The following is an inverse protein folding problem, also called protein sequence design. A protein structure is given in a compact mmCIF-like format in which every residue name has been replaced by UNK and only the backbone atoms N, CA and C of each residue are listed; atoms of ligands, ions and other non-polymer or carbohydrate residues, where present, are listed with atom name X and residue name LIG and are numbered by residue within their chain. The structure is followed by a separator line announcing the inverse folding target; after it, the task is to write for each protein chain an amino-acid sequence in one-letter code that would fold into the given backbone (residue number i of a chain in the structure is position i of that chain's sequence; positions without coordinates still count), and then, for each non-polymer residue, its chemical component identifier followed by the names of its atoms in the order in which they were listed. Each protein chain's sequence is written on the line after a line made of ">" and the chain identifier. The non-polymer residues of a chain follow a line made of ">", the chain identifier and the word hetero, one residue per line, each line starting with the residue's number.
data_IF_488628463646
#
_entry.id   IF_488628463646
#
_cell.length_a   1.000
_cell.length_b   1.000
_cell.length_c   1.000
_cell.angle_alpha   90.00
_cell.angle_beta   90.00
_cell.angle_gamma   90.00
#
_symmetry.space_group_name_H-M   'P 1'
#
loop_
_entity.id
_entity.type
_entity.pdbx_description
1 polymer ?
#
# COMPACT_ATOMS: atom_id res chain seq x y z
N UNK A 1 70.96 -16.03 6.21
CA UNK A 1 70.90 -16.94 6.85
C UNK A 1 70.35 -16.73 8.28
N UNK A 2 68.66 -17.37 8.52
CA UNK A 2 67.99 -16.47 9.20
C UNK A 2 67.76 -16.61 10.32
N UNK A 3 67.09 -16.07 11.43
CA UNK A 3 66.46 -15.79 12.51
C UNK A 3 65.18 -16.40 12.54
N UNK A 4 64.61 -17.29 13.18
CA UNK A 4 63.36 -16.95 14.30
C UNK A 4 62.73 -18.03 14.60
N UNK A 5 62.56 -18.31 15.87
CA UNK A 5 61.94 -19.43 16.30
C UNK A 5 60.81 -19.58 16.48
N UNK A 6 59.99 -20.47 17.31
CA UNK A 6 59.12 -20.86 17.46
C UNK A 6 57.85 -22.51 17.75
N UNK A 7 57.72 -23.05 18.91
CA UNK A 7 57.27 -24.25 18.99
C UNK A 7 55.81 -24.83 18.94
N UNK A 8 55.36 -25.67 19.56
CA UNK A 8 54.96 -26.77 18.74
C UNK A 8 53.25 -27.08 18.70
N UNK A 9 52.91 -28.08 17.63
CA UNK A 9 51.46 -28.42 17.43
C UNK A 9 50.92 -29.00 19.17
N UNK A 10 49.59 -28.79 19.32
CA UNK A 10 48.70 -29.78 19.42
C UNK A 10 47.28 -29.81 18.60
N UNK A 11 46.74 -31.25 18.03
CA UNK A 11 45.55 -31.02 17.48
C UNK A 11 44.04 -30.78 17.99
N UNK A 12 42.69 -30.67 17.65
CA UNK A 12 41.40 -30.92 17.91
C UNK A 12 40.71 -32.04 18.54
N UNK A 13 39.69 -32.06 19.42
CA UNK A 13 38.51 -31.65 18.18
C UNK A 13 36.97 -31.06 18.07
N UNK A 14 36.20 -30.58 17.59
CA UNK A 14 34.79 -30.74 17.21
C UNK A 14 33.72 -30.49 18.08
N UNK A 15 32.64 -29.63 17.77
CA UNK A 15 31.62 -29.29 17.88
C UNK A 15 30.69 -29.05 19.09
N UNK A 16 29.89 -27.96 19.27
CA UNK A 16 28.02 -28.26 19.34
C UNK A 16 27.69 -26.89 19.08
N UNK A 17 26.70 -27.17 18.29
CA UNK A 17 25.54 -26.46 17.98
C UNK A 17 24.89 -25.87 19.21
N UNK A 18 24.74 -24.17 19.09
CA UNK A 18 23.23 -24.05 20.31
C UNK A 18 22.37 -22.78 19.03
N UNK A 19 21.68 -22.92 18.59
CA UNK A 19 20.73 -21.74 18.30
C UNK A 19 20.52 -20.55 18.97
N UNK A 20 20.36 -18.94 19.24
CA UNK A 20 19.64 -18.64 19.88
C UNK A 20 18.31 -18.03 19.23
N UNK A 21 17.49 -18.35 19.38
CA UNK A 21 16.16 -18.33 18.80
C UNK A 21 15.85 -17.13 20.61
N UNK A 22 15.68 -15.74 20.22
CA UNK A 22 15.58 -14.76 20.84
C UNK A 22 13.52 -14.80 21.58
N UNK A 23 12.86 -15.28 22.30
CA UNK A 23 11.93 -15.32 23.13
C UNK A 23 11.36 -14.21 23.08
N UNK A 24 10.10 -13.53 22.27
CA UNK A 24 9.83 -12.49 22.98
C UNK A 24 8.91 -12.60 23.83
N UNK A 25 8.23 -12.30 25.07
CA UNK A 25 7.60 -12.06 26.55
C UNK A 25 6.27 -12.39 25.78
N UNK A 26 5.32 -13.60 25.97
CA UNK A 26 3.92 -13.02 25.83
C UNK A 26 3.66 -12.83 27.72
N UNK A 27 2.66 -11.69 26.89
CA UNK A 27 1.73 -11.48 28.07
C UNK A 27 0.29 -10.86 27.63
N UNK A 28 -0.57 -11.99 26.98
CA UNK A 28 -1.94 -11.22 26.63
C UNK A 28 -2.74 -12.38 27.55
N UNK A 29 -3.27 -11.56 28.25
CA UNK A 29 -4.42 -12.95 29.03
C UNK A 29 -5.48 -12.72 28.74
N UNK A 30 -6.49 -13.99 28.80
CA UNK A 30 -7.75 -13.88 27.75
C UNK A 30 -8.85 -13.28 28.28
N UNK A 31 -9.66 -12.24 28.30
CA UNK A 31 -10.35 -11.71 28.47
C UNK A 31 -12.32 -12.84 29.29
N UNK A 32 -12.46 -12.65 29.80
CA UNK A 32 -13.58 -13.41 30.76
C UNK A 32 -14.45 -12.19 30.93
N UNK A 33 -15.52 -12.48 30.05
CA UNK A 33 -16.82 -11.21 30.65
C UNK A 33 -17.42 -11.97 31.82
N UNK A 34 -17.89 -11.13 32.83
CA UNK A 34 -19.30 -11.74 33.94
C UNK A 34 -20.03 -10.49 34.08
N UNK A 35 -21.12 -10.25 34.16
CA UNK A 35 -22.05 -9.32 34.25
C UNK A 35 -21.85 -8.93 35.89
N UNK A 36 -21.61 -7.96 36.07
CA UNK A 36 -21.83 -7.03 37.24
C UNK A 36 -22.36 -5.73 37.04
N UNK A 37 -24.04 -5.62 37.42
CA UNK A 37 -24.14 -4.70 37.35
C UNK A 37 -24.25 -3.40 38.82
N UNK A 38 -24.17 -2.11 38.87
CA UNK A 38 -24.67 -1.22 39.88
C UNK A 38 -24.75 -0.03 39.05
N UNK A 39 -25.83 0.95 40.43
CA UNK A 39 -26.33 1.66 39.68
C UNK A 39 -25.79 2.94 40.41
N UNK A 40 -25.59 4.07 39.28
CA UNK A 40 -25.95 5.49 40.20
C UNK A 40 -24.85 6.24 41.18
N UNK A 41 -24.27 7.39 40.25
CA UNK A 41 -24.59 8.46 41.02
C UNK A 41 -23.79 9.63 40.07
N UNK A 42 -24.32 11.08 40.12
CA UNK A 42 -24.47 12.16 38.55
C UNK A 42 -23.24 12.71 38.98
N UNK A 43 -22.89 12.95 37.64
CA UNK A 43 -21.92 13.67 37.00
C UNK A 43 -22.58 14.50 36.00
N UNK A 44 -22.47 16.22 35.54
CA UNK A 44 -22.97 16.61 35.07
C UNK A 44 -22.36 16.34 33.58
N UNK A 45 -22.21 15.31 33.04
CA UNK A 45 -21.92 14.92 31.49
C UNK A 45 -22.87 15.46 30.40
N UNK A 46 -22.26 16.48 29.37
CA UNK A 46 -23.24 16.82 27.96
C UNK A 46 -23.61 15.30 27.38
N UNK A 47 -24.78 15.42 27.56
CA UNK A 47 -25.47 14.17 26.74
C UNK A 47 -25.64 14.42 25.50
N UNK A 48 -24.37 13.78 24.51
CA UNK A 48 -24.63 13.94 23.38
C UNK A 48 -25.32 12.79 23.08
N UNK A 49 -26.41 13.00 22.25
CA UNK A 49 -27.47 11.81 21.85
C UNK A 49 -26.65 11.34 20.55
N UNK A 50 -27.05 9.62 21.00
CA UNK A 50 -25.89 8.92 20.25
C UNK A 50 -26.32 9.54 18.91
N UNK A 51 -27.47 9.46 18.86
CA UNK A 51 -28.13 10.26 17.02
C UNK A 51 -27.20 11.48 16.81
N UNK A 52 -27.07 11.97 17.65
CA UNK A 52 -26.31 13.13 17.46
C UNK A 52 -24.88 13.04 17.03
N UNK A 53 -24.15 12.01 17.54
CA UNK A 53 -22.69 11.55 17.07
C UNK A 53 -22.61 10.76 15.60
N UNK A 54 -23.74 9.61 15.43
CA UNK A 54 -23.90 9.20 14.28
C UNK A 54 -24.28 10.13 13.39
N UNK A 55 -25.12 11.03 12.91
CA UNK A 55 -25.11 11.99 12.03
C UNK A 55 -24.02 12.97 11.79
N UNK A 56 -23.16 13.48 12.85
CA UNK A 56 -22.16 13.71 12.74
C UNK A 56 -20.69 12.65 11.64
N UNK A 57 -20.80 11.90 12.55
CA UNK A 57 -19.84 10.67 11.92
C UNK A 57 -20.40 10.09 10.21
N UNK A 58 -21.63 10.14 9.97
CA UNK A 58 -22.58 10.48 8.76
C UNK A 58 -21.88 11.57 7.91
N UNK A 59 -21.94 12.68 8.44
CA UNK A 59 -21.93 13.76 7.76
C UNK A 59 -20.17 13.88 7.05
N UNK A 60 -19.62 13.32 8.51
CA UNK A 60 -18.38 14.03 7.83
C UNK A 60 -17.47 12.81 6.67
N UNK A 61 -18.37 11.13 7.07
CA UNK A 61 -17.89 10.30 5.72
C UNK A 61 -18.52 10.45 4.94
N UNK A 62 -19.81 11.36 4.27
CA UNK A 62 -20.27 11.71 3.32
C UNK A 62 -19.29 12.91 2.53
N UNK A 63 -18.97 13.87 3.51
CA UNK A 63 -18.26 15.08 2.99
C UNK A 63 -16.76 14.52 2.17
N UNK A 64 -16.57 13.29 2.74
CA UNK A 64 -14.91 12.47 2.32
C UNK A 64 -15.29 11.80 1.22
N UNK A 65 -16.27 11.01 1.16
CA UNK A 65 -16.69 10.36 0.18
C UNK A 65 -17.06 11.58 -1.17
N UNK A 66 -17.75 12.59 -1.02
CA UNK A 66 -17.99 13.92 -2.21
C UNK A 66 -16.34 14.31 -2.60
N UNK A 67 -15.29 14.37 -1.70
CA UNK A 67 -13.83 14.40 -1.92
C UNK A 67 -13.48 13.87 -2.58
N UNK A 68 -13.29 12.31 -2.14
CA UNK A 68 -12.51 11.82 -3.03
C UNK A 68 -13.34 11.44 -4.46
N UNK A 69 -14.52 11.91 -4.61
CA UNK A 69 -15.25 11.04 -6.14
C UNK A 69 -14.75 12.24 -7.20
N UNK A 70 -14.12 11.95 -8.03
CA UNK A 70 -13.94 12.24 -9.39
C UNK A 70 -15.21 13.33 -9.67
N UNK A 71 -15.31 14.63 -9.77
CA UNK A 71 -16.09 15.11 -10.55
C UNK A 71 -16.47 15.14 -11.90
N UNK A 72 -18.07 14.89 -11.84
CA UNK A 72 -18.67 14.51 -12.84
C UNK A 72 -17.88 15.33 -14.21
N UNK A 73 -17.26 14.92 -15.15
CA UNK A 73 -17.00 15.99 -16.16
C UNK A 73 -18.66 16.11 -16.59
N UNK A 74 -19.29 17.34 -16.41
CA UNK A 74 -20.45 17.75 -16.92
C UNK A 74 -19.74 18.20 -18.66
N UNK A 75 -20.14 17.56 -19.63
CA UNK A 75 -19.72 18.06 -21.25
C UNK A 75 -19.95 19.43 -21.11
N UNK A 76 -18.83 19.96 -20.78
CA UNK A 76 -18.58 21.27 -21.00
C UNK A 76 -18.33 21.22 -22.38
N UNK A 77 -18.72 22.08 -23.49
CA UNK A 77 -18.68 22.48 -24.82
C UNK A 77 -17.15 23.31 -24.40
N UNK A 78 -16.15 22.36 -25.37
CA UNK A 78 -14.80 23.27 -25.84
C UNK A 78 -15.34 24.70 -26.03
N UNK A 79 -14.96 24.99 -25.14
CA UNK A 79 -14.29 26.67 -25.47
C UNK A 79 -13.38 26.90 -24.12
N UNK A 80 -12.35 26.96 -24.61
CA UNK A 80 -10.93 27.69 -23.93
C UNK A 80 -10.89 27.06 -22.58
N UNK A 81 -10.18 26.27 -22.01
CA UNK A 81 -9.51 26.15 -20.75
C UNK A 81 -8.07 25.84 -20.94
N UNK A 82 -7.81 26.42 -20.63
CA UNK A 82 -5.53 26.59 -21.00
C UNK A 82 -5.07 25.29 -20.23
N UNK A 83 -4.09 24.73 -20.73
CA UNK A 83 -3.51 23.42 -20.82
C UNK A 83 -2.95 23.25 -19.43
N UNK A 84 -3.15 22.66 -18.46
CA UNK A 84 -2.47 22.73 -17.13
C UNK A 84 -1.25 23.52 -16.96
N UNK A 85 -0.27 23.95 -17.83
CA UNK A 85 0.94 24.11 -17.64
C UNK A 85 0.54 25.24 -17.27
N UNK A 86 -0.24 26.33 -17.98
CA UNK A 86 -0.95 27.93 -17.83
C UNK A 86 -1.01 28.09 -16.28
N UNK A 87 -1.48 26.77 -15.90
CA UNK A 87 -2.31 27.46 -14.36
C UNK A 87 -1.01 27.75 -13.70
N UNK A 88 -1.09 28.93 -12.82
CA UNK A 88 -0.22 28.86 -11.66
C UNK A 88 -0.12 28.15 -10.50
N UNK A 89 -1.10 27.26 -9.94
CA UNK A 89 -1.35 26.45 -8.80
C UNK A 89 -0.23 25.56 -9.16
N UNK A 90 -0.86 24.99 -10.49
CA UNK A 90 0.11 23.65 -10.90
C UNK A 90 1.48 23.56 -11.24
N UNK A 91 2.01 24.97 -11.83
CA UNK A 91 3.46 25.26 -11.61
C UNK A 91 4.33 25.54 -10.67
N UNK A 92 3.28 25.84 -9.31
CA UNK A 92 4.07 26.02 -8.14
C UNK A 92 3.76 24.13 -7.25
N UNK A 93 2.86 23.72 -7.59
CA UNK A 93 2.69 22.32 -7.38
C UNK A 93 4.34 21.79 -8.10
N UNK A 94 4.62 21.64 -9.49
CA UNK A 94 5.61 21.09 -9.91
C UNK A 94 7.02 21.59 -9.49
N UNK A 95 6.82 22.71 -9.41
CA UNK A 95 8.24 22.74 -8.29
C UNK A 95 8.44 22.29 -7.62
N UNK A 96 7.51 21.96 -6.77
CA UNK A 96 7.21 21.12 -5.26
C UNK A 96 7.92 20.29 -5.44
N UNK A 97 6.98 18.89 -6.39
CA UNK A 97 7.01 17.63 -6.66
C UNK A 97 7.26 17.74 -8.44
N UNK A 98 8.22 17.83 -8.49
CA UNK A 98 8.76 17.70 -10.34
C UNK A 98 8.70 16.58 -10.61
N UNK A 99 8.76 16.28 -12.29
CA UNK A 99 8.55 15.18 -12.82
C UNK A 99 9.84 14.51 -12.39
N UNK A 100 9.45 12.69 -12.42
CA UNK A 100 10.12 12.15 -12.24
C UNK A 100 10.70 11.45 -13.74
N UNK A 101 10.59 11.84 -14.57
CA UNK A 101 10.84 11.45 -16.23
C UNK A 101 11.83 12.70 -16.62
N UNK A 102 11.43 14.14 -16.10
CA UNK A 102 12.44 15.34 -16.56
C UNK A 102 13.08 14.90 -15.41
N UNK A 103 13.35 14.78 -14.22
CA UNK A 103 14.23 14.45 -13.09
C UNK A 103 14.67 13.13 -13.39
N UNK A 104 14.82 12.27 -14.29
CA UNK A 104 15.46 11.21 -14.49
C UNK A 104 16.84 10.86 -14.02
N UNK A 105 17.34 11.99 -14.59
CA UNK A 105 18.91 11.61 -14.38
C UNK A 105 19.40 12.09 -13.26
N UNK A 106 18.70 12.91 -12.54
CA UNK A 106 18.79 13.36 -10.81
C UNK A 106 18.90 11.73 -9.76
N UNK A 107 17.47 11.65 -10.16
CA UNK A 107 17.50 10.06 -9.65
C UNK A 107 18.50 8.87 -9.78
N UNK A 108 18.70 8.77 -11.00
CA UNK A 108 19.64 7.17 -11.61
C UNK A 108 20.95 8.16 -11.00
N UNK A 109 21.37 9.77 -10.79
CA UNK A 109 22.84 9.85 -10.76
C UNK A 109 22.87 9.69 -8.76
N UNK A 110 21.73 9.74 -8.01
CA UNK A 110 22.04 9.51 -6.87
C UNK A 110 21.97 8.17 -6.59
N UNK A 111 21.78 6.94 -7.68
CA UNK A 111 21.52 5.41 -7.43
C UNK A 111 22.93 4.60 -7.97
N UNK A 112 23.55 5.60 -8.65
CA UNK A 112 24.98 5.34 -8.93
C UNK A 112 25.83 4.58 -7.66
N UNK A 113 26.55 3.60 -7.88
CA UNK A 113 26.97 2.37 -7.02
C UNK A 113 26.11 2.05 -5.77
N UNK A 114 24.52 2.04 -6.10
CA UNK A 114 23.81 1.76 -5.11
C UNK A 114 22.94 0.32 -5.74
N UNK A 115 22.46 -0.18 -4.89
CA UNK A 115 20.86 -1.00 -4.91
C UNK A 115 19.70 -0.45 -5.24
N UNK A 116 18.79 -1.17 -6.21
CA UNK A 116 17.81 0.15 -6.36
C UNK A 116 16.42 -1.43 -6.33
N UNK A 117 15.49 -0.87 -5.52
CA UNK A 117 13.95 -1.61 -4.95
C UNK A 117 13.13 -1.00 -5.46
N UNK A 118 11.93 -1.75 -6.19
CA UNK A 118 10.78 -0.91 -6.77
C UNK A 118 9.66 -1.50 -6.08
N UNK A 119 8.76 -0.17 -5.23
CA UNK A 119 7.43 -1.00 -5.09
C UNK A 119 6.60 -0.31 -6.31
N UNK A 120 5.50 -1.03 -6.58
CA UNK A 120 4.61 -0.13 -7.50
C UNK A 120 3.34 -0.55 -6.61
N UNK A 121 2.13 0.44 -6.53
CA UNK A 121 0.52 -0.12 -6.36
C UNK A 121 0.37 0.01 -7.74
N UNK A 122 -0.91 -1.07 -7.81
CA UNK A 122 -1.63 -1.38 -8.86
C UNK A 122 -2.50 -0.27 -9.60
N UNK A 123 -3.82 -0.01 -8.89
CA UNK A 123 -4.96 0.68 -9.54
C UNK A 123 -4.30 2.47 -9.36
N UNK A 124 -5.01 3.12 -10.98
CA UNK A 124 -4.39 4.30 -10.75
C UNK A 124 -2.83 4.40 -10.98
N UNK A 125 -2.20 3.57 -10.96
CA UNK A 125 -0.43 3.57 -11.21
C UNK A 125 0.22 2.45 -12.41
N UNK A 126 -0.31 1.48 -12.13
CA UNK A 126 -0.02 0.26 -13.21
C UNK A 126 -1.10 0.05 -14.24
N UNK A 127 -2.39 -0.13 -13.55
CA UNK A 127 -3.53 -0.45 -14.27
C UNK A 127 -4.18 1.38 -14.30
N UNK A 128 -5.05 1.77 -15.19
CA UNK A 128 -6.13 2.68 -15.31
C UNK A 128 -7.10 2.64 -14.43
N UNK A 129 -7.58 3.37 -13.60
CA UNK A 129 -8.97 3.75 -12.86
C UNK A 129 -9.91 3.15 -13.33
N UNK A 130 -10.97 2.30 -13.13
CA UNK A 130 -12.54 2.14 -14.46
C UNK A 130 -13.44 1.80 -13.64
N UNK A 131 -14.36 1.93 -14.03
CA UNK A 131 -15.86 1.90 -13.15
C UNK A 131 -16.35 0.85 -12.64
N UNK A 132 -15.61 -0.67 -13.35
CA UNK A 132 -16.30 -2.14 -12.79
C UNK A 132 -14.58 -2.36 -11.78
N UNK A 133 -14.06 -2.31 -10.94
CA UNK A 133 -12.91 -3.06 -10.73
C UNK A 133 -12.34 -4.17 -10.95
N UNK A 134 -13.63 -5.14 -11.48
CA UNK A 134 -13.34 -6.17 -12.37
C UNK A 134 -12.03 -6.31 -13.41
N UNK A 135 -12.32 -4.85 -14.24
CA UNK A 135 -11.53 -4.53 -15.09
C UNK A 135 -10.90 -3.78 -15.28
N UNK A 136 -9.94 -3.76 -14.07
CA UNK A 136 -8.75 -2.68 -13.97
C UNK A 136 -7.38 -4.09 -14.25
N UNK A 137 -7.34 -4.05 -15.33
CA UNK A 137 -6.63 -4.96 -15.95
C UNK A 137 -5.45 -4.38 -16.76
N UNK A 138 -4.04 -4.77 -16.13
CA UNK A 138 -2.83 -4.41 -16.57
C UNK A 138 -2.88 -4.99 -18.01
N UNK A 139 -2.41 -3.79 -18.86
CA UNK A 139 -1.76 -4.01 -20.37
C UNK A 139 -0.80 -4.26 -20.47
N UNK A 140 -1.13 -5.29 -21.58
CA UNK A 140 0.28 -6.77 -22.08
C UNK A 140 1.57 -5.97 -22.28
N UNK A 141 1.70 -4.59 -22.07
CA UNK A 141 2.93 -3.44 -22.39
C UNK A 141 3.36 -2.86 -21.53
N UNK A 142 2.32 -2.85 -20.33
CA UNK A 142 2.56 -2.09 -19.01
C UNK A 142 3.66 -3.65 -18.14
N UNK A 143 2.43 -4.78 -18.85
CA UNK A 143 3.32 -5.83 -17.76
C UNK A 143 4.55 -6.26 -18.49
N UNK A 144 4.98 -5.84 -19.29
CA UNK A 144 6.36 -6.38 -20.00
C UNK A 144 7.06 -5.11 -19.55
N UNK A 145 6.68 -4.23 -19.26
CA UNK A 145 7.29 -2.92 -18.33
C UNK A 145 7.90 -3.67 -16.81
N UNK A 146 7.51 -4.03 -16.06
CA UNK A 146 7.33 -4.51 -14.92
C UNK A 146 8.08 -6.04 -14.84
N UNK A 147 7.80 -6.73 -16.01
CA UNK A 147 8.74 -7.58 -16.11
C UNK A 147 10.16 -7.68 -16.52
N UNK A 148 10.04 -6.49 -17.04
CA UNK A 148 11.49 -6.15 -17.21
C UNK A 148 12.37 -5.48 -16.13
N UNK A 149 11.35 -4.70 -15.21
CA UNK A 149 12.00 -4.21 -13.99
C UNK A 149 11.88 -5.47 -13.18
N UNK A 150 11.67 -6.22 -13.00
CA UNK A 150 11.86 -7.23 -12.07
C UNK A 150 12.91 -7.86 -12.37
N UNK A 151 13.90 -8.29 -14.25
CA UNK A 151 14.50 -8.68 -14.38
C UNK A 151 15.86 -8.31 -13.41
N UNK A 152 15.66 -6.99 -13.44
CA UNK A 152 17.08 -5.78 -12.84
C UNK A 152 16.82 -5.53 -11.56
N UNK A 153 16.02 -5.28 -11.28
CA UNK A 153 16.07 -4.76 -9.66
C UNK A 153 14.89 -5.74 -8.69
N UNK A 154 15.20 -5.94 -7.19
CA UNK A 154 13.99 -6.38 -6.47
C UNK A 154 13.02 -5.61 -6.85
N UNK A 155 12.17 -6.28 -6.74
CA UNK A 155 10.49 -5.47 -7.04
C UNK A 155 9.43 -6.27 -6.26
N UNK A 156 8.28 -5.29 -5.95
CA UNK A 156 7.25 -5.75 -5.15
C UNK A 156 5.91 -4.75 -5.90
N UNK A 157 4.70 -6.00 -5.36
CA UNK A 157 3.43 -5.04 -5.98
C UNK A 157 2.92 -4.55 -4.44
N UNK A 158 2.49 -3.66 -4.23
CA UNK A 158 1.94 -2.83 -2.72
C UNK A 158 0.21 -2.40 -3.14
N UNK A 159 -0.67 -3.54 -2.28
CA UNK A 159 -2.08 -3.26 -3.38
C UNK A 159 -3.39 -3.34 -2.43
N UNK A 160 -3.79 -2.34 -2.81
CA UNK A 160 -5.49 -2.50 -1.60
C UNK A 160 -5.69 -3.64 -1.73
N UNK A 161 -6.14 -4.52 -2.78
CA UNK A 161 -6.68 -5.38 -3.19
C UNK A 161 -5.98 -6.70 -2.79
N UNK A 162 -6.66 -7.64 -2.35
CA UNK A 162 -6.15 -9.07 -2.28
C UNK A 162 -4.98 -9.60 -2.75
N UNK A 163 -3.77 -10.29 -2.20
CA UNK A 163 -2.76 -10.87 -2.93
C UNK A 163 -3.44 -11.59 -4.13
N UNK A 164 -4.19 -12.36 -3.73
CA UNK A 164 -4.45 -13.35 -5.16
C UNK A 164 -5.23 -12.62 -6.25
N UNK A 165 -5.54 -11.65 -6.05
CA UNK A 165 -6.27 -10.98 -6.87
C UNK A 165 -5.24 -9.84 -7.36
N UNK A 166 -4.66 -9.39 -6.75
CA UNK A 166 -3.81 -8.52 -8.09
C UNK A 166 -2.92 -9.44 -8.49
N UNK A 167 -2.42 -10.40 -8.02
CA UNK A 167 -1.56 -11.35 -8.30
C UNK A 167 -2.27 -11.84 -10.04
N UNK A 168 -3.45 -12.21 -9.94
CA UNK A 168 -4.19 -12.72 -11.07
C UNK A 168 -4.34 -11.36 -12.09
N UNK A 169 -4.26 -10.19 -11.79
CA UNK A 169 -4.02 -9.31 -12.65
C UNK A 169 -2.60 -9.00 -13.14
N UNK A 170 -1.58 -8.79 -12.20
CA UNK A 170 -0.46 -8.32 -12.90
C UNK A 170 0.21 -9.83 -13.19
N UNK A 171 -0.13 -11.60 -12.95
CA UNK A 171 0.55 -12.56 -13.31
C UNK A 171 1.80 -12.92 -14.06
N UNK A 172 3.04 -12.25 -12.93
CA UNK A 172 4.14 -12.38 -12.73
C UNK A 172 4.51 -12.71 -11.52
N UNK A 173 5.34 -14.10 -11.14
CA UNK A 173 5.47 -14.84 -10.48
C UNK A 173 6.92 -14.18 -9.90
N UNK A 174 7.65 -13.45 -10.14
CA UNK A 174 9.25 -13.27 -10.26
C UNK A 174 8.96 -12.07 -9.05
N UNK A 175 7.65 -11.16 -8.76
CA UNK A 175 7.54 -10.25 -7.86
C UNK A 175 7.09 -10.57 -6.75
N UNK A 176 7.51 -9.82 -5.44
CA UNK A 176 6.90 -10.55 -4.04
C UNK A 176 5.29 -8.97 -4.57
N UNK A 177 4.73 -10.17 -3.23
CA UNK A 177 3.10 -9.39 -3.60
C UNK A 177 2.55 -8.62 -2.13
N UNK A 178 2.24 -7.20 -1.76
CA UNK A 178 1.50 -6.92 -0.44
C UNK A 178 0.38 -6.86 -1.30
N UNK A 179 -0.57 -7.78 -0.77
CA UNK A 179 -1.85 -7.12 -1.12
C UNK A 179 -2.37 -6.99 0.55
N UNK A 180 -4.24 -6.31 0.42
CA UNK A 180 -4.94 -5.39 1.35
C UNK A 180 -4.45 -4.95 2.06
N UNK A 181 -3.63 -3.68 1.59
CA UNK A 181 -2.53 -2.67 2.22
C UNK A 181 -1.55 -3.31 2.88
N UNK A 182 -1.04 -3.78 2.56
CA UNK A 182 -0.06 -4.94 2.61
C UNK A 182 -0.11 -5.47 3.82
N UNK A 183 -1.39 -6.17 4.37
CA UNK A 183 -1.52 -7.09 5.28
C UNK A 183 -1.58 -8.30 5.23
N UNK A 184 -1.21 -8.98 3.69
CA UNK A 184 -0.92 -10.23 2.70
C UNK A 184 -0.22 -10.18 2.37
N UNK A 185 1.32 -10.18 2.84
CA UNK A 185 2.37 -10.23 2.06
C UNK A 185 3.44 -11.56 1.75
N UNK A 186 3.56 -11.90 0.04
CA UNK A 186 4.71 -12.99 0.35
C UNK A 186 5.85 -12.44 -0.60
N UNK A 187 6.79 -12.69 0.02
CA UNK A 187 7.96 -12.50 -0.31
C UNK A 187 8.52 -14.08 -1.26
N UNK A 188 8.87 -13.78 -2.74
CA UNK A 188 9.56 -15.16 -3.47
C UNK A 188 10.93 -14.76 -3.00
N UNK A 189 11.48 -16.58 -2.59
CA UNK A 189 12.36 -17.18 -2.68
C UNK A 189 13.62 -16.85 -3.82
N UNK A 190 12.82 -16.86 -4.78
CA UNK A 190 13.80 -16.67 -5.92
C UNK A 190 13.75 -15.13 -6.69
N UNK A 191 13.57 -14.17 -5.47
CA UNK A 191 14.09 -12.61 -5.56
C UNK A 191 14.96 -11.98 -4.55
N UNK A 192 16.03 -13.34 -4.38
CA UNK A 192 17.55 -13.12 -3.75
C UNK A 192 17.94 -12.90 -5.01
N UNK A 193 18.43 -11.33 -5.27
CA UNK A 193 19.32 -10.94 -6.53
C UNK A 193 21.19 -10.88 -5.64
N UNK A 194 21.44 -11.88 -5.68
CA UNK A 194 22.86 -11.82 -5.35
C UNK A 194 23.27 -13.70 -5.25
N UNK A 195 24.17 -14.34 -5.80
CA UNK A 195 24.37 -15.66 -5.27
C UNK A 195 24.94 -15.91 -3.69
N UNK A 196 23.83 -16.69 -3.43
CA UNK A 196 24.41 -17.90 -2.97
C UNK A 196 23.22 -18.76 -3.08
N UNK A 197 23.71 -20.35 -3.40
CA UNK A 197 22.57 -21.57 -3.97
C UNK A 197 22.12 -22.08 -2.07
N UNK A 198 20.95 -21.68 -1.68
CA UNK A 198 20.38 -22.91 -1.11
C UNK A 198 18.77 -23.20 -1.49
N UNK A 199 18.56 -24.32 -2.37
CA UNK A 199 17.60 -24.78 -2.80
C UNK A 199 16.31 -24.77 -1.36
N UNK A 200 15.34 -23.76 -2.22
CA UNK A 200 14.31 -25.10 -1.70
C UNK A 200 13.65 -23.68 -0.01
N UNK A 201 14.25 -22.76 0.17
CA UNK A 201 13.18 -22.22 1.25
C UNK A 201 11.36 -21.70 0.31
N UNK A 202 10.67 -21.92 1.34
CA UNK A 202 9.23 -21.72 1.07
C UNK A 202 8.49 -20.12 1.25
N UNK A 203 7.94 -19.84 0.05
CA UNK A 203 7.78 -18.55 0.13
C UNK A 203 7.23 -17.84 1.36
N UNK A 204 7.84 -16.86 1.95
CA UNK A 204 7.45 -16.58 3.71
C UNK A 204 6.04 -15.72 3.27
N UNK A 205 5.55 -15.98 3.83
CA UNK A 205 3.64 -15.48 3.92
C UNK A 205 4.54 -14.54 5.35
N UNK A 206 3.79 -13.90 5.62
CA UNK A 206 3.63 -12.61 6.72
C UNK A 206 2.50 -11.99 6.66
N UNK A 207 1.72 -12.11 7.55
CA UNK A 207 0.38 -11.55 7.77
C UNK A 207 -0.11 -10.89 8.82
N UNK A 208 0.68 -10.01 9.38
CA UNK A 208 0.09 -8.95 10.51
C UNK A 208 -1.39 -8.78 11.30
N UNK A 209 -2.51 -8.88 10.45
CA UNK A 209 -3.59 -8.88 10.95
C UNK A 209 -4.73 -10.25 10.60
N UNK A 210 -3.86 -11.37 10.84
CA UNK A 210 -4.00 -13.13 10.90
C UNK A 210 -5.56 -12.90 11.58
N UNK A 211 -5.65 -12.49 13.10
CA UNK A 211 -6.43 -12.84 13.78
C UNK A 211 -7.57 -12.25 14.02
N UNK A 212 -7.82 -10.94 12.55
CA UNK A 212 -9.04 -10.17 12.23
C UNK A 212 -9.62 -10.85 11.35
N UNK A 213 -9.03 -11.96 10.49
CA UNK A 213 -9.67 -12.66 9.72
C UNK A 213 -11.37 -13.49 10.11
N UNK A 214 -12.08 -13.88 10.91
CA UNK A 214 -13.38 -14.12 11.44
C UNK A 214 -13.84 -13.25 11.14
N UNK A 215 -13.64 -12.24 11.60
CA UNK A 215 -14.16 -11.03 11.58
C UNK A 215 -14.14 -10.11 10.59
N UNK A 216 -13.25 -10.18 9.90
CA UNK A 216 -13.27 -9.68 8.06
C UNK A 216 -14.43 -10.48 7.45
N UNK A 217 -14.33 -11.84 7.63
CA UNK A 217 -15.65 -12.32 7.52
C UNK A 217 -16.80 -12.37 7.26
N UNK A 218 -17.09 -12.10 8.41
CA UNK A 218 -18.23 -11.72 9.70
C UNK A 218 -18.84 -10.39 8.67
N UNK A 219 -17.80 -9.30 8.50
CA UNK A 219 -18.46 -8.17 8.26
C UNK A 219 -18.56 -8.03 6.53
N UNK A 220 -18.07 -8.75 6.44
CA UNK A 220 -17.75 -9.15 4.67
C UNK A 220 -19.40 -9.11 4.92
N UNK A 221 -19.77 -10.20 5.15
CA UNK A 221 -21.34 -11.05 4.87
C UNK A 221 -22.06 -9.74 5.17
N UNK A 222 -22.09 -8.99 6.43
CA UNK A 222 -23.17 -8.30 6.98
C UNK A 222 -23.41 -6.98 6.18
N UNK A 223 -21.84 -6.49 5.03
CA UNK A 223 -21.50 -5.29 4.47
C UNK A 223 -22.51 -6.10 3.30
N UNK A 224 -22.75 -7.10 2.55
CA UNK A 224 -22.91 -7.82 0.99
C UNK A 224 -24.85 -7.36 1.47
N UNK A 225 -25.18 -7.97 2.42
CA UNK A 225 -26.18 -8.05 3.11
C UNK A 225 -27.17 -6.84 3.29
N UNK A 226 -26.74 -5.26 3.55
CA UNK A 226 -27.00 -4.47 3.94
C UNK A 226 -27.06 -3.66 2.50
N UNK A 227 -26.10 -3.82 2.04
CA UNK A 227 -25.73 -2.85 0.61
C UNK A 227 -26.61 -3.71 -0.18
N UNK A 228 -27.24 -4.82 -0.62
CA UNK A 228 -27.53 -5.79 -1.91
C UNK A 228 -28.73 -5.39 -2.07
N UNK A 229 -29.57 -3.80 -1.45
CA UNK A 229 -30.49 -3.38 -1.77
C UNK A 229 -30.21 -1.95 -2.70
N UNK A 230 -29.12 -1.44 -2.73
CA UNK A 230 -28.87 -0.33 -3.02
C UNK A 230 -28.12 -0.59 -4.66
N UNK A 231 -29.09 -0.05 -5.61
CA UNK A 231 -28.76 -0.18 -7.03
C UNK A 231 -27.42 0.33 -7.18
N UNK A 232 -26.05 -0.44 -7.90
CA UNK A 232 -24.77 0.35 -8.11
C UNK A 232 -23.74 0.17 -6.89
N UNK A 233 -24.28 -0.50 -5.97
CA UNK A 233 -23.77 -1.02 -4.92
C UNK A 233 -22.73 -2.42 -4.66
N UNK A 234 -21.07 -2.55 -4.64
CA UNK A 234 -20.76 -3.76 -4.87
C UNK A 234 -20.24 -3.97 -3.47
N UNK A 235 -20.43 -5.09 -2.90
CA UNK A 235 -18.87 -5.66 -1.66
C UNK A 235 -18.18 -6.46 -2.36
N UNK A 236 -16.90 -6.03 -2.08
CA UNK A 236 -15.43 -6.84 -2.17
C UNK A 236 -14.50 -6.98 -1.26
N UNK A 237 -14.47 -8.35 -0.91
CA UNK A 237 -13.74 -9.05 0.01
C UNK A 237 -12.14 -8.88 -0.33
N UNK A 238 -11.21 -8.27 0.43
CA UNK A 238 -10.08 -7.95 -0.24
C UNK A 238 -8.97 -8.74 1.30
N UNK A 239 -9.92 -9.71 1.76
CA UNK A 239 -8.73 -10.50 2.62
C UNK A 239 -8.61 -10.50 4.31
N UNK A 240 -7.96 -9.23 4.22
CA UNK A 240 -8.25 -8.06 5.58
C UNK A 240 -8.64 -6.65 5.47
N UNK A 241 -9.50 -6.98 4.70
CA UNK A 241 -10.18 -5.49 4.12
C UNK A 241 -11.40 -5.90 3.69
N UNK A 242 -12.70 -5.09 3.72
CA UNK A 242 -13.70 -5.03 2.73
C UNK A 242 -14.13 -3.62 1.92
N UNK A 243 -14.01 -4.20 0.72
CA UNK A 243 -14.53 -2.37 0.09
C UNK A 243 -15.49 -2.73 -0.14
N UNK A 244 -16.45 -1.84 -0.14
CA UNK A 244 -17.83 -1.35 -0.43
C UNK A 244 -17.75 -0.20 -1.60
N UNK A 245 -17.71 -0.52 -2.66
CA UNK A 245 -17.67 0.51 -3.83
C UNK A 245 -18.81 1.46 -4.16
N UNK A 246 -19.10 2.17 -3.94
CA UNK A 246 -20.29 3.12 -3.95
C UNK A 246 -20.07 3.81 -5.60
N UNK A 247 -19.44 3.46 -6.32
CA UNK A 247 -19.18 4.55 -8.07
C UNK A 247 -20.41 4.70 -8.84
N UNK A 248 -20.97 3.66 -8.62
CA UNK A 248 -21.89 3.21 -9.81
C UNK A 248 -23.80 3.62 -9.01
N UNK A 249 -23.09 4.15 -7.83
CA UNK A 249 -24.75 4.35 -7.08
C UNK A 249 -25.42 5.75 -7.50
N UNK A 250 -26.27 6.28 -7.13
CA UNK A 250 -26.86 7.38 -7.45
C UNK A 250 -26.31 8.02 -6.58
N UNK A 251 -26.31 9.52 -6.38
CA UNK A 251 -25.42 10.52 -5.68
C UNK A 251 -26.30 11.02 -4.09
N UNK A 252 -27.46 10.21 -4.06
CA UNK A 252 -29.03 10.84 -3.52
C UNK A 252 -28.86 9.53 -2.55
N UNK A 253 -27.98 8.40 -2.84
CA UNK A 253 -27.82 6.94 -2.32
C UNK A 253 -26.62 7.01 -1.38
N UNK A 254 -25.70 7.87 -1.90
CA UNK A 254 -24.43 7.75 -0.87
C UNK A 254 -24.55 8.04 0.43
N UNK A 255 -25.16 8.89 1.11
CA UNK A 255 -25.28 9.16 2.36
C UNK A 255 -25.75 7.27 3.54
N UNK A 256 -27.14 7.21 2.49
CA UNK A 256 -27.63 5.75 2.78
C UNK A 256 -26.60 4.61 2.93
N UNK A 257 -25.44 4.42 1.85
CA UNK A 257 -24.42 3.92 1.46
C UNK A 257 -23.41 4.12 2.86
N UNK A 258 -23.53 5.49 3.28
CA UNK A 258 -22.60 5.62 4.15
C UNK A 258 -23.05 5.20 5.52
N UNK A 259 -24.51 5.87 5.79
CA UNK A 259 -25.03 5.42 6.91
C UNK A 259 -24.91 3.58 7.45
N UNK A 260 -25.71 3.01 6.53
CA UNK A 260 -25.13 0.96 6.54
C UNK A 260 -23.91 1.16 7.23
N UNK A 261 -23.11 1.42 6.16
CA UNK A 261 -21.93 0.80 6.56
C UNK A 261 -21.11 1.31 7.68
N UNK A 262 -21.24 2.33 8.25
CA UNK A 262 -21.28 2.85 9.62
C UNK A 262 -22.05 1.86 10.85
N UNK A 263 -23.16 1.89 10.57
CA UNK A 263 -24.08 0.94 11.34
C UNK A 263 -23.58 -0.79 11.77
N UNK A 264 -23.29 -1.30 10.84
CA UNK A 264 -22.54 -2.28 10.60
C UNK A 264 -21.34 -2.21 11.71
N UNK A 265 -20.54 -1.52 11.49
CA UNK A 265 -19.26 -1.04 12.46
C UNK A 265 -19.62 -1.09 13.98
N UNK A 266 -20.61 -0.34 13.88
CA UNK A 266 -20.77 -0.01 15.85
C UNK A 266 -20.88 -1.59 16.40
N UNK A 267 -21.19 -2.92 15.59
CA UNK A 267 -20.75 -3.95 16.53
C UNK A 267 -19.51 -4.82 16.33
N UNK A 268 -18.49 -3.79 15.64
CA UNK A 268 -17.30 -4.47 15.32
C UNK A 268 -15.85 -3.14 15.85
N UNK A 269 -15.94 -2.46 17.06
CA UNK A 269 -14.63 -1.40 16.91
C UNK A 269 -13.55 -1.71 17.27
N UNK A 270 -13.14 -2.92 16.56
CA UNK A 270 -11.73 -3.27 16.19
C UNK A 270 -11.58 -2.78 14.57
N UNK A 271 -12.21 -2.80 13.90
CA UNK A 271 -12.53 -2.10 12.44
C UNK A 271 -13.03 -0.55 12.41
N UNK A 272 -12.49 -0.18 11.04
CA UNK A 272 -12.28 1.31 11.26
C UNK A 272 -13.05 1.45 9.56
N UNK A 273 -13.56 2.52 9.32
CA UNK A 273 -13.58 2.82 7.92
C UNK A 273 -13.08 3.94 7.53
N UNK A 274 -12.64 3.67 6.24
CA UNK A 274 -10.94 4.59 5.21
C UNK A 274 -11.84 5.07 4.65
N UNK A 275 -11.82 6.04 3.30
CA UNK A 275 -12.13 6.58 2.16
C UNK A 275 -10.78 6.13 1.45
N UNK A 276 -11.56 5.62 0.15
CA UNK A 276 -10.64 5.86 -1.25
C UNK A 276 -11.04 6.01 -2.35
N UNK A 277 -11.01 6.30 -3.33
CA UNK A 277 -11.58 7.13 -4.48
C UNK A 277 -12.94 6.10 -5.33
N UNK A 278 -13.55 6.87 -4.76
CA UNK A 278 -15.25 6.44 -4.84
C UNK A 278 -15.30 4.84 -4.07
N UNK A 279 -15.01 3.99 -2.76
CA UNK A 279 -14.80 3.42 -2.09
C UNK A 279 -14.66 3.46 -0.50
N UNK A 280 -15.49 2.76 0.06
CA UNK A 280 -15.60 2.85 1.64
C UNK A 280 -14.62 1.68 1.67
N UNK A 281 -13.60 1.31 3.00
CA UNK A 281 -12.70 0.27 2.85
C UNK A 281 -13.10 0.15 4.25
N UNK A 282 -13.16 -0.93 5.10
CA UNK A 282 -13.19 -1.31 6.20
C UNK A 282 -12.19 -2.25 6.50
N UNK A 283 -10.88 -2.31 7.38
CA UNK A 283 -9.72 -2.49 7.75
C UNK A 283 -9.80 -2.70 9.14
N UNK A 284 -8.58 -3.80 9.99
CA UNK A 284 -8.89 -3.73 10.99
C UNK A 284 -7.77 -2.48 11.87
N UNK A 285 -8.31 -2.13 12.80
CA UNK A 285 -7.47 -1.13 13.57
C UNK A 285 -6.27 -1.42 14.32
N UNK A 286 -4.99 -1.71 13.46
CA UNK A 286 -3.92 -2.43 13.54
C UNK A 286 -2.81 -1.03 13.23
N UNK A 287 -1.74 -0.67 14.09
CA UNK A 287 -0.34 -0.06 13.57
C UNK A 287 0.10 -0.98 12.09
N UNK A 288 -0.42 -0.80 11.43
CA UNK A 288 0.43 -1.13 9.79
C UNK A 288 -0.23 -0.70 8.42
N UNK A 289 0.47 0.01 7.80
CA UNK A 289 -0.05 0.79 6.79
C UNK A 289 1.02 0.39 5.33
N UNK A 290 1.34 0.87 4.63
CA UNK A 290 1.62 0.49 3.03
C UNK A 290 3.58 0.83 3.13
N UNK A 291 3.56 2.00 4.38
CA UNK A 291 4.84 2.53 4.90
C UNK A 291 5.61 1.07 5.49
N UNK A 292 5.05 0.38 6.40
CA UNK A 292 5.06 -0.30 6.82
C UNK A 292 5.56 -1.93 6.28
N UNK A 293 4.93 -2.06 5.49
CA UNK A 293 4.76 -2.53 4.31
C UNK A 293 6.25 -2.58 3.41
N UNK A 294 6.68 -1.52 3.09
CA UNK A 294 8.02 -1.46 1.95
C UNK A 294 8.81 -1.60 3.21
N UNK A 295 8.71 -0.97 4.71
CA UNK A 295 9.77 -1.15 5.75
C UNK A 295 9.89 -2.81 5.70
N UNK A 296 8.72 -3.80 5.71
CA UNK A 296 9.37 -4.82 6.14
C UNK A 296 9.60 -5.92 4.95
N UNK A 297 8.85 -5.44 3.39
CA UNK A 297 10.11 -5.70 2.39
C UNK A 297 11.66 -5.68 1.98
N UNK A 298 11.50 -4.33 2.20
CA UNK A 298 12.63 -4.06 2.64
C UNK A 298 13.82 -4.76 3.15
N UNK A 299 13.56 -5.45 4.59
CA UNK A 299 13.90 -6.13 5.08
C UNK A 299 14.38 -7.33 5.15
N UNK A 300 13.24 -7.94 4.70
CA UNK A 300 13.08 -9.43 3.83
C UNK A 300 13.85 -9.88 2.96
N UNK A 301 14.00 -8.99 2.37
CA UNK A 301 14.88 -8.68 0.53
C UNK A 301 16.54 -8.67 1.45
N UNK A 302 16.77 -8.15 2.22
CA UNK A 302 18.39 -7.65 2.84
C UNK A 302 18.36 -6.13 2.04
N UNK A 303 17.88 -5.50 2.15
CA UNK A 303 17.24 -3.92 1.42
C UNK A 303 17.54 -3.64 2.50
N UNK A 304 17.42 -3.51 3.66
CA UNK A 304 17.26 -2.35 4.52
C UNK A 304 18.42 -1.06 5.25
N UNK A 305 19.43 -1.40 4.13
CA UNK A 305 20.58 -0.58 4.44
C UNK A 305 20.66 0.88 3.43
N UNK A 306 19.98 1.46 4.12
CA UNK A 306 19.60 3.20 3.42
C UNK A 306 21.07 3.75 3.14
N UNK A 307 22.48 3.77 3.05
CA UNK A 307 23.28 3.88 2.85
C UNK A 307 23.72 3.42 1.32
N UNK A 308 23.12 2.16 0.92
CA UNK A 308 23.59 1.35 0.07
C UNK A 308 22.64 0.93 -1.05
N UNK A 309 21.07 1.50 -0.24
CA UNK A 309 19.72 1.23 -0.96
C UNK A 309 19.19 2.21 -1.70
N UNK A 310 18.44 2.33 -2.41
CA UNK A 310 17.40 3.24 -2.61
C UNK A 310 16.22 2.57 -3.30
N UNK A 311 15.24 2.32 -2.08
CA UNK A 311 13.39 2.48 -2.41
C UNK A 311 13.27 3.67 -3.34
N UNK A 312 12.15 3.05 -4.56
CA UNK A 312 11.52 3.84 -5.38
C UNK A 312 10.34 3.45 -5.22
N UNK A 313 9.10 3.80 -4.96
CA UNK A 313 8.24 3.36 -4.41
C UNK A 313 7.20 4.81 -5.64
N UNK A 314 5.62 4.00 -6.36
CA UNK A 314 5.14 4.46 -7.16
C UNK A 314 3.93 4.27 -6.90
N UNK A 315 3.25 5.33 -6.49
CA UNK A 315 1.50 5.17 -6.14
C UNK A 315 0.78 6.45 -6.65
N UNK A 316 -0.43 6.49 -6.86
CA UNK A 316 -1.79 7.72 -7.27
C UNK A 316 -2.58 7.75 -5.87
N UNK A 317 -2.66 7.25 -4.59
CA UNK A 317 -3.80 7.58 -3.71
C UNK A 317 -3.46 7.88 -2.35
N UNK A 318 -4.68 8.33 -1.55
CA UNK A 318 -3.69 8.66 -0.29
C UNK A 318 -3.42 7.56 0.63
N UNK A 319 -3.26 6.21 0.45
CA UNK A 319 -2.74 5.43 1.34
C UNK A 319 -1.14 5.03 0.98
N UNK A 320 -0.87 5.91 -0.68
CA UNK A 320 0.28 5.70 -1.06
C UNK A 320 1.42 6.39 -0.08
N UNK A 321 0.87 7.62 0.68
CA UNK A 321 1.18 8.90 0.70
C UNK A 321 1.97 8.34 2.69
N UNK A 322 1.61 6.74 2.83
CA UNK A 322 2.18 5.81 4.09
C UNK A 322 3.73 5.49 3.96
N UNK A 323 3.53 5.14 2.49
CA UNK A 323 5.16 4.92 1.85
C UNK A 323 5.84 6.15 1.72
N UNK A 324 5.38 7.19 0.87
CA UNK A 324 6.54 8.32 0.88
C UNK A 324 7.04 9.19 1.88
N UNK A 325 5.68 8.70 2.86
CA UNK A 325 6.75 9.52 4.00
C UNK A 325 7.62 8.50 4.82
N UNK A 326 7.92 7.22 4.70
CA UNK A 326 8.46 6.66 5.38
C UNK A 326 9.90 7.16 4.30
N UNK A 327 9.88 6.85 3.16
CA UNK A 327 11.31 7.30 2.66
C UNK A 327 11.54 8.55 2.61
N UNK A 328 11.18 9.51 2.72
CA UNK A 328 11.47 10.87 2.73
C UNK A 328 11.83 10.95 4.56
N UNK A 329 11.17 10.50 5.22
CA UNK A 329 11.55 10.49 6.89
C UNK A 329 12.98 9.91 7.06
N UNK A 330 13.11 8.42 6.07
CA UNK A 330 14.35 8.13 6.02
C UNK A 330 15.71 8.67 5.41
N UNK A 331 15.17 8.98 4.82
CA UNK A 331 16.04 10.09 3.46
C UNK A 331 16.94 9.35 2.50
N UNK A 332 16.25 8.15 2.21
CA UNK A 332 16.51 6.92 1.79
C UNK A 332 16.18 6.36 0.34
N UNK A 333 14.89 7.40 -0.25
CA UNK A 333 14.73 7.05 -1.46
C UNK A 333 13.54 8.19 -2.10
N UNK A 334 13.16 7.54 -2.94
CA UNK A 334 11.87 9.03 -3.68
C UNK A 334 10.76 8.06 -3.71
N UNK A 335 9.61 8.52 -3.15
CA UNK A 335 8.30 8.40 -3.28
C UNK A 335 7.74 9.25 -4.52
N UNK A 336 7.02 8.54 -5.76
CA UNK A 336 6.77 9.52 -7.11
C UNK A 336 5.12 9.29 -6.81
N UNK A 337 4.64 10.68 -6.99
CA UNK A 337 2.89 10.77 -6.79
C UNK A 337 2.90 9.89 -8.47
N UNK A 338 1.83 9.43 -8.79
CA UNK A 338 0.73 9.14 -9.93
C UNK A 338 -0.13 10.35 -9.97
N UNK A 339 -0.33 11.64 -10.83
CA UNK A 339 -1.80 12.46 -10.89
C UNK A 339 -1.78 13.33 -11.54
N UNK A 340 -2.49 13.92 -12.41
CA UNK A 340 -2.56 14.51 -13.57
C UNK A 340 -2.95 16.37 -12.59
N UNK A 341 -3.31 15.84 -11.52
CA UNK A 341 -3.86 16.90 -10.67
C UNK A 341 -3.14 17.66 -9.71
N UNK A 342 -2.94 18.57 -9.27
CA UNK A 342 -2.18 19.19 -7.98
C UNK A 342 -2.42 18.07 -6.68
N UNK A 343 -2.17 17.57 -5.98
CA UNK A 343 -2.32 16.57 -4.75
C UNK A 343 -1.10 17.61 -3.70
N UNK A 344 -1.75 17.59 -2.08
CA UNK A 344 -0.76 17.32 -0.85
C UNK A 344 -0.19 15.80 -1.18
N UNK A 345 1.30 16.20 -0.66
CA UNK A 345 1.98 14.58 -0.87
C UNK A 345 3.09 15.17 -0.78
N UNK A 346 3.83 13.56 0.01
CA UNK A 346 4.72 13.66 0.88
C UNK A 346 6.61 12.63 -0.10
N UNK A 347 5.64 12.68 -1.62
CA UNK A 347 6.40 12.31 -2.65
C UNK A 347 7.16 13.29 -3.37
N UNK A 348 8.15 12.96 -3.42
CA UNK A 348 9.42 13.73 -3.64
C UNK A 348 9.51 14.05 -5.57
N UNK A 349 9.09 13.17 -6.30
CA UNK A 349 8.05 13.69 -7.60
C UNK A 349 7.12 13.13 -8.23
N UNK A 350 6.90 13.76 -9.14
CA UNK A 350 5.32 13.08 -9.48
C UNK A 350 5.46 12.23 -11.66
N UNK A 351 4.48 11.66 -11.60
CA UNK A 351 4.36 11.46 -12.70
C UNK A 351 2.54 11.49 -12.95
N UNK A 352 2.19 11.70 -14.35
CA UNK A 352 1.16 12.20 -14.53
C UNK A 352 -0.10 11.19 -14.61
N UNK A 353 0.08 10.25 -15.12
CA UNK A 353 -0.42 9.07 -15.73
C UNK A 353 0.15 7.74 -15.63
N UNK A 354 -0.78 6.49 -15.75
CA UNK A 354 0.17 5.13 -16.32
C UNK A 354 0.86 5.30 -17.19
N UNK A 355 0.59 5.92 -18.11
CA UNK A 355 1.47 5.74 -19.14
C UNK A 355 2.91 6.65 -19.15
N UNK A 356 2.98 7.76 -18.04
CA UNK A 356 4.66 7.99 -17.54
C UNK A 356 5.26 7.27 -16.61
N UNK A 357 4.06 6.76 -15.85
CA UNK A 357 4.99 5.28 -15.05
C UNK A 357 5.82 3.81 -15.91
N UNK A 358 4.75 3.64 -17.25
CA UNK A 358 5.41 2.56 -17.88
C UNK A 358 7.05 3.37 -18.85
N UNK A 359 6.97 4.63 -18.89
CA UNK A 359 7.61 5.15 -19.71
C UNK A 359 8.88 5.52 -18.49
N UNK A 360 9.10 5.74 -17.33
CA UNK A 360 9.66 5.79 -16.06
C UNK A 360 10.39 4.12 -15.95
N UNK A 361 9.54 3.69 -15.62
CA UNK A 361 9.94 1.90 -15.56
C UNK A 361 11.00 1.55 -16.74
N UNK A 362 10.80 1.61 -18.29
CA UNK A 362 11.62 1.13 -19.04
C UNK A 362 12.96 2.06 -19.10
N UNK A 363 12.59 3.28 -18.84
CA UNK A 363 14.08 4.20 -18.53
C UNK A 363 14.72 3.76 -17.47
N UNK A 364 14.37 3.10 -16.48
CA UNK A 364 15.04 2.80 -15.34
C UNK A 364 16.08 1.48 -15.94
N UNK A 365 15.07 0.58 -16.67
CA UNK A 365 15.66 -0.56 -16.77
C UNK A 365 17.02 -0.42 -18.31
N UNK A 366 16.27 0.68 -18.93
CA UNK A 366 17.65 1.16 -20.16
C UNK A 366 18.47 1.83 -19.40
N UNK A 367 19.02 2.30 -18.16
CA UNK A 367 20.30 2.66 -17.60
C UNK A 367 20.41 1.77 -16.89
N UNK A 368 20.11 0.58 -16.15
CA UNK A 368 20.43 -0.53 -16.14
C UNK A 368 21.42 -1.31 -16.81
N UNK A 369 20.46 -1.54 -18.51
CA UNK A 369 21.25 -2.46 -19.06
C UNK A 369 22.68 -1.26 -19.58
N UNK A 370 23.00 -0.48 -19.55
CA UNK A 370 23.81 0.36 -20.02
C UNK A 370 25.09 0.90 -18.82
N UNK A 371 24.26 0.53 -17.53
CA UNK A 371 25.60 0.42 -16.66
C UNK A 371 26.16 -0.91 -16.30
N UNK A 372 25.18 -1.91 -16.63
CA UNK A 372 25.92 -3.21 -16.95
C UNK A 372 27.35 -3.68 -18.35
#
# INVERSE_FOLDING_TARGET
>A
MDLSNGSPVISDPMAMSQSLMGVLPSNMMPFSVRPGGYSGAGGAGVNVSRRKIEEVLVSGLLDAMKSSSPRKKHNVVFGQENLPEEDPAYSAWMAKCPSALASFKQIVASAQGKKIAVFLDYDGTLSPIVDDPEKAVMSPVMRAAVRNVAKYFPAAIVSGRSRKKVLEFVKLKELCYAGSHGMDIMTSSSAHYEHNTEKGKEANLFQPARDFLPMIDEVSKALLEVTSGIEGASVEDNKFCVSVHYRNVDEKDWELVARLVNEVLEDFPALKVTNGRMVLEVRPVIDWDKGKAVEFLLQSLGLSDSENVIPIYIGDDRTDEDAFKVLRERNCGYGILVSQVPKETEAFYSLRDPSEVMEFLNSLVRWKKHSL
#
